data_IF_562215141547
#
_entry.id   IF_562215141547
#
_cell.length_a   1.000
_cell.length_b   1.000
_cell.length_c   1.000
_cell.angle_alpha   90.00
_cell.angle_beta   90.00
_cell.angle_gamma   90.00
#
_symmetry.space_group_name_H-M   'P 1'
#
loop_
_entity.id
_entity.type
_entity.pdbx_description
1 polymer ?
#
# COMPACT_ATOMS: atom_id res chain seq x y z
N UNK A 1 -14.41 -10.66 -11.77
CA UNK A 1 -14.03 -10.24 -10.69
C UNK A 1 -12.35 -10.03 -11.13
N UNK A 2 -11.67 -9.36 -11.21
CA UNK A 2 -10.62 -9.52 -11.15
C UNK A 2 -10.17 -9.31 -8.93
N UNK A 3 -9.81 -10.49 -8.95
CA UNK A 3 -8.65 -11.08 -7.70
C UNK A 3 -8.60 -9.69 -7.08
N UNK A 4 -8.80 -8.67 -6.20
CA UNK A 4 -7.72 -7.64 -5.32
C UNK A 4 -7.31 -8.76 -4.06
N UNK A 5 -5.77 -8.57 -3.76
CA UNK A 5 -5.40 -9.27 -2.49
C UNK A 5 -5.40 -8.53 -1.48
N UNK A 6 -5.46 -8.77 -0.30
CA UNK A 6 -5.37 -8.07 0.73
C UNK A 6 -4.23 -8.05 1.54
N UNK A 7 -3.11 -7.19 1.49
CA UNK A 7 -1.80 -7.33 2.01
C UNK A 7 -1.76 -6.40 3.71
N UNK A 8 -0.78 -6.83 4.59
CA UNK A 8 -0.53 -6.41 5.53
C UNK A 8 1.04 -6.28 5.16
N UNK A 9 0.98 -4.86 5.11
CA UNK A 9 2.96 -4.08 5.28
C UNK A 9 3.93 -4.83 6.34
N UNK A 10 4.47 -5.78 6.23
CA UNK A 10 5.61 -5.90 7.20
C UNK A 10 6.82 -5.39 7.48
N UNK A 11 7.42 -4.75 6.38
CA UNK A 11 8.65 -3.74 6.44
C UNK A 11 8.21 -2.77 5.36
N UNK A 12 9.17 -1.87 5.98
CA UNK A 12 9.09 -0.78 4.78
C UNK A 12 10.76 -0.43 4.66
N UNK A 13 11.39 -0.43 3.53
CA UNK A 13 12.67 -0.25 3.11
C UNK A 13 12.91 0.62 2.32
N UNK A 14 12.17 1.72 2.39
CA UNK A 14 12.08 3.19 2.10
C UNK A 14 11.59 4.24 2.68
N UNK A 15 11.70 5.80 2.67
CA UNK A 15 11.10 6.28 3.40
C UNK A 15 10.01 7.15 2.02
N UNK A 16 8.40 6.70 2.49
CA UNK A 16 7.43 7.58 1.54
C UNK A 16 6.95 8.96 2.21
N UNK A 17 7.36 10.09 1.29
CA UNK A 17 7.31 11.30 1.37
C UNK A 17 5.99 11.65 0.77
N UNK A 18 5.19 12.31 1.58
CA UNK A 18 3.80 12.85 0.83
C UNK A 18 4.26 14.18 -0.06
N UNK A 19 3.93 13.95 -1.16
CA UNK A 19 4.50 15.25 -2.31
C UNK A 19 2.79 15.67 -2.46
N UNK A 20 3.03 17.30 -3.67
CA UNK A 20 1.21 18.14 -3.42
C UNK A 20 0.35 16.88 -3.92
N UNK A 21 0.46 15.97 -4.65
CA UNK A 21 -0.29 14.89 -5.77
C UNK A 21 -0.64 13.92 -4.44
N UNK A 22 -0.14 13.35 -3.74
CA UNK A 22 -0.40 12.44 -2.88
C UNK A 22 -1.83 12.26 -2.15
N UNK A 23 -1.99 10.97 -2.01
CA UNK A 23 -3.63 10.94 -1.78
C UNK A 23 -3.39 10.03 -0.62
N UNK A 24 -4.41 10.74 0.57
CA UNK A 24 -4.78 9.74 1.92
C UNK A 24 -4.24 11.17 3.28
N UNK A 25 -3.94 10.69 4.11
CA UNK A 25 -3.96 11.31 5.54
C UNK A 25 -2.72 11.38 5.82
N UNK A 26 -2.06 10.13 5.39
CA UNK A 26 -0.06 10.18 5.85
C UNK A 26 0.38 9.33 5.03
N UNK A 27 1.89 9.35 5.44
CA UNK A 27 2.54 8.15 5.14
C UNK A 27 2.07 6.65 5.46
N UNK A 28 2.51 5.24 4.66
CA UNK A 28 1.94 4.22 5.16
C UNK A 28 3.47 3.57 6.08
N UNK A 29 2.66 2.79 6.79
CA UNK A 29 3.44 2.19 8.38
C UNK A 29 3.32 0.28 8.03
N UNK A 30 4.56 -0.11 8.96
CA UNK A 30 4.33 -1.14 9.30
C UNK A 30 3.52 -1.74 10.13
N UNK A 31 2.59 -2.51 9.67
CA UNK A 31 1.27 -2.99 10.37
C UNK A 31 -0.35 -2.07 9.46
N UNK A 32 0.18 -1.31 8.55
CA UNK A 32 -1.20 -0.57 7.90
C UNK A 32 -1.71 -2.29 6.65
N UNK A 33 -2.87 -2.27 6.75
CA UNK A 33 -3.63 -3.10 6.03
C UNK A 33 -3.82 -2.43 4.02
N UNK A 34 -3.22 -2.71 3.19
CA UNK A 34 -3.65 -2.43 2.05
C UNK A 34 -4.43 -3.40 0.66
N UNK A 35 -5.21 -2.76 0.12
CA UNK A 35 -5.27 -3.73 -0.88
C UNK A 35 -4.77 -3.32 -2.37
N UNK A 36 -4.06 -4.50 -2.82
CA UNK A 36 -3.66 -4.34 -4.42
C UNK A 36 -4.63 -4.30 -5.58
N UNK A 37 -4.45 -2.80 -5.86
CA UNK A 37 -4.96 -2.47 -6.91
C UNK A 37 -5.07 -2.89 -8.33
N UNK A 38 -3.63 -2.91 -8.71
CA UNK A 38 -2.76 -3.42 -9.88
C UNK A 38 -1.57 -3.59 -9.48
N UNK A 39 -1.53 -4.50 -10.37
CA UNK A 39 -0.02 -5.39 -10.24
C UNK A 39 0.63 -5.33 -11.62
N UNK A 40 2.16 -4.98 -11.20
CA UNK A 40 3.51 -4.30 -12.47
C UNK A 40 4.30 -4.91 -12.42
N UNK A 41 5.08 -5.30 -13.42
CA UNK A 41 6.54 -6.25 -13.33
C UNK A 41 7.39 -5.77 -11.80
N UNK A 42 7.12 -4.60 -11.31
CA UNK A 42 8.06 -4.65 -10.54
C UNK A 42 7.67 -4.18 -9.61
N UNK A 43 6.26 -3.45 -9.52
CA UNK A 43 5.53 -2.55 -8.96
C UNK A 43 4.03 -3.08 -8.36
N UNK A 44 3.29 -2.66 -7.17
CA UNK A 44 2.10 -2.52 -6.90
C UNK A 44 1.52 -0.99 -6.70
N UNK A 45 0.29 -1.17 -7.60
CA UNK A 45 -0.22 0.30 -6.85
C UNK A 45 -1.58 -0.27 -5.81
N UNK A 46 -1.07 0.50 -4.51
CA UNK A 46 -1.81 -0.28 -3.62
C UNK A 46 -2.44 0.85 -2.80
N UNK A 47 -3.34 0.70 -2.12
CA UNK A 47 -4.27 1.46 -1.01
C UNK A 47 -4.16 0.91 0.08
N UNK A 48 -3.87 1.69 1.15
CA UNK A 48 -3.44 1.82 2.55
C UNK A 48 -4.69 1.86 3.28
N UNK A 49 -5.75 1.24 3.72
CA UNK A 49 -6.71 1.97 4.43
C UNK A 49 -7.13 1.41 5.69
N UNK A 50 -7.76 2.76 6.70
CA UNK A 50 -7.95 2.57 8.03
C UNK A 50 -9.01 1.29 8.29
N UNK A 51 -9.87 0.64 9.63
CA UNK A 51 -10.23 -0.07 9.95
C UNK A 51 -12.07 0.60 9.62
N UNK A 52 -12.05 1.80 9.15
CA UNK A 52 -13.59 2.34 8.36
C UNK A 52 -13.44 2.47 7.17
N UNK A 53 -12.01 1.77 6.57
CA UNK A 53 -12.93 1.87 5.00
C UNK A 53 -11.65 3.11 4.52
N UNK A 54 -11.27 4.31 5.24
CA UNK A 54 -10.88 5.52 4.91
C UNK A 54 -9.18 5.03 3.89
N UNK A 55 -9.32 5.63 2.87
CA UNK A 55 -8.37 5.43 2.17
C UNK A 55 -6.60 6.60 3.53
N UNK A 56 -5.85 6.07 3.53
CA UNK A 56 -4.59 6.83 4.17
C UNK A 56 -3.58 7.10 3.31
N UNK A 57 -3.24 5.90 2.47
CA UNK A 57 -2.40 6.53 1.77
C UNK A 57 -2.34 5.56 0.19
N UNK A 58 -2.75 6.39 -0.99
CA UNK A 58 -2.85 5.59 -2.25
C UNK A 58 -1.60 6.27 -3.25
N UNK A 59 -0.70 5.04 -3.62
CA UNK A 59 0.69 4.95 -4.29
C UNK A 59 1.25 4.00 -4.96
N UNK A 60 2.24 4.12 -5.67
CA UNK A 60 3.16 2.64 -6.08
C UNK A 60 3.74 2.25 -4.96
N UNK A 61 4.49 1.43 -5.29
CA UNK A 61 5.00 1.01 -3.75
C UNK A 61 5.92 -0.45 -5.59
N UNK A 62 6.87 -0.29 -5.71
CA UNK A 62 8.38 -0.90 -6.05
C UNK A 62 8.29 -2.19 -4.93
N UNK A 63 8.54 -3.09 -5.68
CA UNK A 63 8.70 -4.71 -4.85
C UNK A 63 9.75 -4.25 -3.51
N UNK A 64 10.88 -3.41 -4.14
CA UNK A 64 11.92 -3.13 -3.16
C UNK A 64 11.45 -2.49 -1.94
N UNK A 65 10.60 -1.33 -1.77
CA UNK A 65 10.57 -0.69 -1.13
C UNK A 65 9.65 -1.12 -0.09
N UNK A 66 9.13 -2.07 0.16
CA UNK A 66 8.37 -2.56 0.76
C UNK A 66 8.07 -4.37 1.15
N UNK A 67 7.40 -5.20 2.22
CA UNK A 67 7.57 -6.52 2.42
C UNK A 67 5.72 -6.74 2.53
N UNK A 68 5.40 -7.66 1.74
CA UNK A 68 3.54 -7.91 2.36
C UNK A 68 3.57 -9.02 2.38
N UNK A 69 2.58 -9.29 3.94
CA UNK A 69 2.46 -10.59 4.00
C UNK A 69 0.57 -10.77 3.14
N UNK A 70 0.21 -11.83 2.32
CA UNK A 70 -1.13 -11.76 2.27
C UNK A 70 -1.99 -12.33 3.23
N UNK A 71 -2.89 -11.53 3.40
CA UNK A 71 -4.07 -11.78 4.18
C UNK A 71 -5.22 -12.57 3.48
N UNK A 72 -5.75 -13.59 4.13
CA UNK A 72 -6.49 -14.84 3.61
C UNK A 72 -8.23 -13.52 3.66
#
# INVERSE_FOLDING_TARGET
>A
MKQYSVVKITELNTVFKAHENSFGSRSPRVGDIATILDVYEDAYDLECSDSDGVTIWLEMFNTSDATFELIE
#
